data_IF_265463221284
#
_entry.id   IF_265463221284
#
_cell.length_a   1.000
_cell.length_b   1.000
_cell.length_c   1.000
_cell.angle_alpha   90.00
_cell.angle_beta   90.00
_cell.angle_gamma   90.00
#
_symmetry.space_group_name_H-M   'P 1'
#
loop_
_entity.id
_entity.type
_entity.pdbx_description
1 polymer ?
#
# COMPACT_ATOMS: atom_id res chain seq x y z
N UNK A 1 -14.82 16.55 -7.90
CA UNK A 1 -14.88 15.11 -6.98
C UNK A 1 -13.22 14.79 -7.04
N UNK A 2 -13.00 14.28 -5.74
CA UNK A 2 -11.69 13.88 -5.61
C UNK A 2 -11.81 12.60 -5.46
N UNK A 3 -10.44 11.76 -6.32
CA UNK A 3 -10.42 10.73 -6.03
C UNK A 3 -9.46 10.05 -5.62
N UNK A 4 -9.16 8.74 -5.42
CA UNK A 4 -7.62 8.41 -4.72
C UNK A 4 -7.30 7.00 -5.86
N UNK A 5 -6.20 6.91 -6.43
CA UNK A 5 -5.73 5.86 -6.80
C UNK A 5 -4.77 4.74 -5.86
N UNK A 6 -5.61 4.06 -5.68
CA UNK A 6 -4.79 3.10 -4.19
C UNK A 6 -4.24 1.69 -5.53
N UNK A 7 -2.77 1.59 -4.38
CA UNK A 7 -2.10 0.47 -5.12
C UNK A 7 -1.30 -0.11 -4.15
N UNK A 8 -1.41 -1.42 -3.81
CA UNK A 8 -0.60 -2.27 -2.51
C UNK A 8 -0.12 -3.26 -3.33
N UNK A 9 1.38 -3.55 -2.53
CA UNK A 9 1.93 -5.11 -3.07
C UNK A 9 1.94 -5.90 -1.35
N UNK A 10 1.67 -6.70 -1.18
CA UNK A 10 1.73 -7.77 -0.32
C UNK A 10 3.11 -9.10 -0.18
N UNK A 11 2.76 -9.43 1.08
CA UNK A 11 3.99 -10.52 1.19
C UNK A 11 3.57 -11.83 0.26
N UNK A 12 2.17 -12.15 -0.21
CA UNK A 12 2.27 -13.12 -0.68
C UNK A 12 0.65 -13.07 -2.15
N UNK A 13 -0.05 -13.56 -3.04
CA UNK A 13 -0.94 -13.87 -3.54
C UNK A 13 -2.20 -13.91 -2.71
N UNK A 14 -2.43 -14.30 -2.02
CA UNK A 14 -3.09 -15.00 -1.11
C UNK A 14 -3.91 -14.06 0.38
N UNK A 15 -4.85 -13.17 0.26
CA UNK A 15 -5.60 -12.58 2.26
C UNK A 15 -5.46 -14.17 3.31
N UNK A 16 -6.07 -15.54 2.29
CA UNK A 16 -6.76 -16.70 3.10
C UNK A 16 -5.54 -16.88 3.93
N UNK A 17 -4.22 -16.60 2.90
CA UNK A 17 -2.84 -17.72 3.79
C UNK A 17 -2.09 -16.38 4.87
N UNK A 18 -2.86 -15.34 5.06
CA UNK A 18 -2.70 -14.46 6.04
C UNK A 18 -1.44 -13.65 5.62
N UNK A 19 -1.41 -13.23 3.87
CA UNK A 19 -0.49 -12.36 3.80
C UNK A 19 -0.66 -10.56 3.98
N UNK A 20 0.14 -10.06 4.11
CA UNK A 20 -0.01 -8.59 4.37
C UNK A 20 0.45 -7.26 3.58
N UNK A 21 -0.07 -6.48 4.12
CA UNK A 21 0.31 -5.44 2.85
C UNK A 21 1.97 -5.20 3.37
N UNK A 22 2.51 -4.94 2.31
CA UNK A 22 4.49 -3.86 2.52
C UNK A 22 4.15 -3.13 1.78
N UNK A 23 3.36 -2.57 1.00
CA UNK A 23 3.48 -1.07 0.46
C UNK A 23 2.08 -0.84 -0.01
N UNK A 24 1.77 1.09 0.24
CA UNK A 24 0.55 1.79 0.13
C UNK A 24 1.13 2.68 -0.60
N UNK A 25 0.91 2.89 -2.10
CA UNK A 25 0.84 3.88 -2.85
C UNK A 25 -0.71 4.71 -3.34
N UNK A 26 -1.01 5.99 -3.05
CA UNK A 26 -2.04 6.78 -3.63
C UNK A 26 -1.84 7.97 -4.05
N UNK A 27 -2.45 8.05 -5.38
CA UNK A 27 -2.78 9.07 -5.95
C UNK A 27 -3.92 9.98 -5.96
N UNK A 28 -3.92 11.08 -5.46
CA UNK A 28 -5.10 11.92 -5.52
C UNK A 28 -5.19 12.81 -6.81
N UNK A 29 -6.52 12.22 -7.10
CA UNK A 29 -6.90 12.64 -9.00
C UNK A 29 -8.22 13.79 -8.21
N UNK A 30 -8.36 15.05 -9.11
CA UNK A 30 -9.69 15.78 -9.20
C UNK A 30 -9.70 16.48 -10.53
N UNK A 31 -10.84 15.76 -11.05
CA UNK A 31 -11.85 16.12 -12.25
C UNK A 31 -10.45 15.50 -13.27
N UNK A 32 -10.14 14.43 -13.15
CA UNK A 32 -9.22 13.41 -13.93
C UNK A 32 -7.77 14.02 -13.99
N UNK A 33 -7.05 14.84 -13.27
CA UNK A 33 -6.13 15.28 -13.27
C UNK A 33 -5.23 15.25 -11.53
N UNK A 34 -4.26 14.18 -12.11
CA UNK A 34 -3.29 14.40 -10.78
C UNK A 34 -3.34 15.78 -9.82
N UNK A 35 -3.53 15.97 -8.74
CA UNK A 35 -3.54 17.30 -7.76
C UNK A 35 -2.20 17.03 -7.20
N UNK A 36 -1.25 16.42 -6.95
CA UNK A 36 0.13 16.47 -6.71
C UNK A 36 0.24 16.18 -5.47
N UNK A 37 -0.95 15.64 -4.86
CA UNK A 37 -0.88 15.09 -3.66
C UNK A 37 -0.68 13.64 -3.37
N UNK A 38 -0.13 13.21 -2.66
CA UNK A 38 0.60 11.66 -2.87
C UNK A 38 0.20 10.90 -1.37
N UNK A 39 0.18 9.63 -1.16
CA UNK A 39 0.02 9.52 0.30
C UNK A 39 1.54 7.72 -0.23
N UNK A 40 2.70 7.59 0.49
CA UNK A 40 3.38 6.40 -0.49
C UNK A 40 4.20 6.01 1.15
N UNK A 41 3.97 4.43 1.38
CA UNK A 41 4.90 3.96 2.72
C UNK A 41 4.96 2.35 2.37
N UNK A 42 5.96 1.93 2.91
CA UNK A 42 6.45 0.40 3.08
C UNK A 42 6.15 0.64 3.93
N UNK A 43 5.67 -0.61 4.50
CA UNK A 43 5.42 -1.31 5.70
C UNK A 43 6.17 -2.66 6.10
N UNK A 44 6.24 -2.85 7.53
CA UNK A 44 7.01 -4.15 8.07
C UNK A 44 5.69 -5.16 8.32
N UNK A 45 5.72 -5.93 7.38
CA UNK A 45 4.10 -6.64 7.88
C UNK A 45 4.32 -8.00 8.86
N UNK A 46 5.44 -8.02 9.54
CA UNK A 46 5.85 -8.95 10.40
C UNK A 46 5.58 -10.56 9.96
N UNK A 47 6.09 -10.60 9.03
CA UNK A 47 5.63 -11.62 8.50
C UNK A 47 6.78 -11.79 6.83
N UNK A 48 7.16 -13.33 6.69
CA UNK A 48 8.26 -13.45 5.78
C UNK A 48 7.14 -13.22 4.63
N UNK A 49 8.21 -12.41 3.60
CA UNK A 49 7.64 -12.35 1.70
C UNK A 49 8.01 -13.85 1.12
N UNK A 50 6.86 -13.78 0.21
CA UNK A 50 6.80 -15.54 -0.31
C UNK A 50 7.90 -15.31 -1.58
N UNK A 51 7.96 -15.92 -1.87
CA UNK A 51 8.90 -15.67 -3.20
C UNK A 51 8.90 -15.75 -4.72
N UNK A 52 7.24 -15.85 -4.88
CA UNK A 52 6.58 -15.21 -5.93
C UNK A 52 6.25 -13.99 -5.76
N UNK A 53 5.81 -13.41 -4.37
CA UNK A 53 5.65 -11.94 -3.88
C UNK A 53 7.17 -11.03 -4.63
N UNK A 54 8.02 -11.50 -4.17
CA UNK A 54 9.42 -10.98 -4.13
C UNK A 54 10.07 -11.10 -5.52
N UNK A 55 9.67 -11.76 -6.36
CA UNK A 55 9.98 -11.81 -7.97
C UNK A 55 8.57 -10.81 -8.18
N UNK A 56 7.89 -10.11 -8.17
CA UNK A 56 6.74 -9.41 -8.48
C UNK A 56 7.63 -7.77 -8.04
N UNK A 57 7.73 -7.42 -6.68
CA UNK A 57 7.92 -6.34 -5.97
C UNK A 57 9.78 -6.17 -5.67
N UNK A 58 10.15 -7.10 -5.27
CA UNK A 58 11.94 -6.75 -5.24
C UNK A 58 11.45 -6.50 -4.08
N UNK A 59 11.31 -6.34 -3.02
CA UNK A 59 11.24 -6.03 -1.47
C UNK A 59 11.72 -7.54 -0.31
N UNK A 60 12.71 -7.22 -0.13
CA UNK A 60 13.25 -8.34 1.10
C UNK A 60 12.94 -8.02 2.37
N UNK A 61 12.78 -9.48 3.06
CA UNK A 61 12.20 -9.32 4.50
C UNK A 61 13.12 -8.07 5.04
N UNK A 62 14.34 -8.14 4.88
CA UNK A 62 15.49 -7.06 5.65
C UNK A 62 15.15 -5.68 5.70
N UNK A 63 14.62 -5.57 4.13
CA UNK A 63 14.29 -4.11 3.43
C UNK A 63 13.18 -3.33 4.43
N UNK A 64 12.06 -4.45 4.85
CA UNK A 64 10.89 -4.30 4.94
C UNK A 64 11.03 -4.04 6.65
N UNK A 65 12.60 -4.52 7.16
CA UNK A 65 12.56 -4.84 8.90
C UNK A 65 12.33 -3.73 9.58
N UNK A 66 12.86 -2.86 9.24
CA UNK A 66 12.86 -1.15 9.33
C UNK A 66 12.18 0.02 9.50
N UNK A 67 10.90 -0.65 8.74
CA UNK A 67 9.51 -0.27 8.18
C UNK A 67 8.57 0.24 9.17
N UNK A 68 7.73 0.85 9.18
CA UNK A 68 6.57 1.19 10.20
C UNK A 68 5.62 -0.11 10.44
N UNK A 69 4.95 -0.55 11.09
CA UNK A 69 3.68 -0.92 10.82
C UNK A 69 2.57 -0.68 10.86
N UNK A 70 1.51 -1.48 10.22
CA UNK A 70 0.12 -0.87 9.74
C UNK A 70 -0.27 -0.18 10.55
N UNK A 71 -0.23 -0.24 11.89
CA UNK A 71 -0.94 -0.03 12.74
C UNK A 71 -0.71 1.51 12.86
N UNK A 72 0.95 1.87 12.68
CA UNK A 72 1.47 3.24 13.18
C UNK A 72 1.06 3.97 12.13
N UNK A 73 0.88 4.06 10.51
CA UNK A 73 0.66 4.31 9.37
C UNK A 73 -1.19 4.60 9.08
N UNK A 74 -2.36 3.87 9.63
CA UNK A 74 -3.18 3.61 9.52
C UNK A 74 -4.03 4.90 9.56
N UNK A 75 -3.62 5.62 10.71
CA UNK A 75 -4.59 7.08 11.06
C UNK A 75 -4.37 7.71 9.92
N UNK A 76 -2.84 7.97 9.57
CA UNK A 76 -2.02 8.92 8.11
C UNK A 76 -3.12 8.69 7.31
N UNK A 77 -2.96 7.31 7.08
CA UNK A 77 -3.69 6.86 5.52
C UNK A 77 -5.36 7.20 5.89
N UNK A 78 -6.02 6.61 6.85
CA UNK A 78 -7.80 7.06 6.89
C UNK A 78 -7.80 8.49 6.53
N UNK A 79 -6.99 9.40 6.77
CA UNK A 79 -6.96 11.09 6.56
C UNK A 79 -6.90 11.42 5.12
N UNK A 80 -6.19 10.38 4.69
CA UNK A 80 -5.85 10.88 3.41
C UNK A 80 -7.10 10.50 2.02
N UNK A 81 -7.42 9.43 2.64
CA UNK A 81 -8.53 9.11 1.66
C UNK A 81 -9.98 9.19 2.15
N UNK A 82 -10.28 9.96 3.09
CA UNK A 82 -11.55 10.38 3.98
C UNK A 82 -11.90 11.30 2.82
N UNK A 83 -13.35 11.16 2.47
CA UNK A 83 -14.45 11.52 1.70
C UNK A 83 -14.16 11.86 0.29
N UNK A 84 -13.11 10.26 -0.20
CA UNK A 84 -13.01 10.66 -1.75
C UNK A 84 -12.81 9.31 -1.89
N UNK A 85 -13.61 9.22 -3.37
CA UNK A 85 -13.63 7.85 -4.09
C UNK A 85 -12.25 7.45 -4.25
N UNK A 86 -12.23 5.68 -3.51
CA UNK A 86 -11.39 4.78 -4.12
C UNK A 86 -11.46 4.09 -5.38
N UNK A 87 -10.64 4.30 -6.06
CA UNK A 87 -10.09 3.40 -7.20
C UNK A 87 -9.01 2.64 -7.18
N UNK A 88 -8.97 1.30 -6.87
CA UNK A 88 -8.32 -0.03 -6.24
C UNK A 88 -7.33 -0.36 -7.88
N UNK A 89 -6.33 -0.13 -8.13
CA UNK A 89 -5.37 -0.98 -8.75
C UNK A 89 -4.29 -2.17 -7.89
N UNK A 90 -5.32 -3.45 -8.46
CA UNK A 90 -4.65 -4.11 -7.54
C UNK A 90 -3.14 -4.59 -8.82
N UNK A 91 -2.20 -4.70 -8.80
CA UNK A 91 -1.44 -5.76 -9.69
C UNK A 91 -0.64 -7.00 -9.34
#
# INVERSE_FOLDING_TARGET
MKEIILDTETTGLSIKDGHRIVEIGCIEIENLTPTKKIFHTYLNPEKKVSEKALEVHGYTDEFLSDKKKFKEVVDDFLYFIEGKRLIIHNA
#
